data_IF_585603037880
#
_entry.id   IF_585603037880
#
_cell.length_a   1.000
_cell.length_b   1.000
_cell.length_c   1.000
_cell.angle_alpha   90.00
_cell.angle_beta   90.00
_cell.angle_gamma   90.00
#
_symmetry.space_group_name_H-M   'P 1'
#
loop_
_entity.id
_entity.type
_entity.pdbx_description
1 polymer ?
#
# COMPACT_ATOMS: atom_id res chain seq x y z
N UNK A 1 12.33 -33.34 -9.52
CA UNK A 1 14.08 -32.47 -9.78
C UNK A 1 13.04 -31.04 -9.98
N UNK A 2 13.94 -29.93 -8.98
CA UNK A 2 13.95 -28.61 -9.21
C UNK A 2 12.45 -27.87 -8.81
N UNK A 3 12.29 -27.54 -7.72
CA UNK A 3 11.53 -26.60 -7.07
C UNK A 3 12.56 -25.03 -7.69
N UNK A 4 11.85 -24.44 -8.21
CA UNK A 4 12.49 -22.89 -8.60
C UNK A 4 11.76 -22.74 -7.41
N UNK A 5 12.88 -22.09 -6.54
CA UNK A 5 13.39 -20.96 -5.92
C UNK A 5 12.47 -19.45 -6.19
N UNK A 6 11.17 -19.27 -6.02
CA UNK A 6 10.54 -18.39 -6.37
C UNK A 6 11.28 -17.32 -5.24
N UNK A 7 12.28 -16.63 -5.75
CA UNK A 7 12.84 -15.57 -5.03
C UNK A 7 12.47 -14.02 -4.79
N UNK A 8 11.31 -13.93 -4.21
CA UNK A 8 10.38 -12.66 -3.78
C UNK A 8 11.30 -11.58 -2.98
N UNK A 9 10.74 -10.36 -4.19
CA UNK A 9 11.78 -9.51 -4.04
C UNK A 9 11.75 -8.66 -2.32
N UNK A 10 12.77 -8.61 -1.66
CA UNK A 10 12.41 -8.04 -0.41
C UNK A 10 11.92 -7.28 0.22
N UNK A 11 12.05 -5.78 -0.77
CA UNK A 11 10.98 -4.77 -0.80
C UNK A 11 9.15 -5.21 -0.64
N UNK A 12 8.65 -6.22 -1.42
CA UNK A 12 7.61 -6.83 -1.31
C UNK A 12 7.75 -7.56 0.00
N UNK A 13 8.28 -8.42 0.30
CA UNK A 13 7.94 -9.13 1.60
C UNK A 13 8.18 -8.66 2.65
N UNK A 14 9.29 -7.17 2.77
CA UNK A 14 8.93 -6.37 3.85
C UNK A 14 7.46 -5.35 3.61
N UNK A 15 6.69 -4.97 2.47
CA UNK A 15 5.54 -4.16 2.69
C UNK A 15 4.56 -5.25 2.69
N UNK A 16 4.64 -6.72 2.88
CA UNK A 16 4.05 -7.55 3.31
C UNK A 16 3.65 -7.48 4.74
N UNK A 17 4.85 -7.73 5.20
CA UNK A 17 5.09 -7.77 6.79
C UNK A 17 4.59 -6.41 7.47
N UNK A 18 5.17 -5.28 6.83
CA UNK A 18 4.16 -4.15 7.25
C UNK A 18 2.50 -3.43 7.08
N UNK A 19 2.05 -4.58 6.41
CA UNK A 19 0.87 -4.36 5.82
C UNK A 19 0.17 -5.44 6.62
N UNK A 20 0.22 -6.81 7.01
CA UNK A 20 -0.18 -7.44 7.90
C UNK A 20 -0.02 -7.53 9.27
N UNK A 21 1.63 -7.05 9.94
CA UNK A 21 1.92 -7.61 11.48
C UNK A 21 2.03 -5.69 11.76
N UNK A 22 2.00 -4.94 11.40
CA UNK A 22 2.28 -3.38 12.05
C UNK A 22 0.90 -2.88 11.25
N UNK A 23 0.06 -2.94 10.22
CA UNK A 23 -0.46 -2.21 9.93
C UNK A 23 -0.56 -0.54 9.09
N UNK A 24 1.08 -0.27 9.16
CA UNK A 24 1.62 0.87 8.74
C UNK A 24 1.44 0.55 7.52
N UNK A 25 0.32 1.48 7.05
CA UNK A 25 0.11 1.61 5.08
C UNK A 25 1.02 2.93 4.85
N UNK A 26 1.73 3.67 5.44
CA UNK A 26 2.15 4.55 4.93
C UNK A 26 3.60 3.92 4.76
N UNK A 27 3.89 3.31 5.83
CA UNK A 27 5.64 2.51 5.40
C UNK A 27 5.37 1.35 4.55
N UNK A 28 4.57 0.69 4.30
CA UNK A 28 3.96 0.46 2.85
C UNK A 28 4.32 0.99 1.61
N UNK A 29 3.72 2.52 1.67
CA UNK A 29 3.96 3.07 0.52
C UNK A 29 5.42 3.32 0.42
N UNK A 30 5.89 4.17 1.38
CA UNK A 30 7.63 4.51 1.25
C UNK A 30 7.92 3.16 0.57
N UNK A 31 8.50 1.82 1.02
CA UNK A 31 9.01 0.90 0.84
C UNK A 31 8.49 -0.06 -1.05
N UNK A 32 7.63 0.15 -1.33
CA UNK A 32 7.01 -0.38 -1.99
C UNK A 32 7.43 1.00 -3.17
N UNK A 33 7.02 2.50 -3.09
CA UNK A 33 7.20 2.85 -3.72
C UNK A 33 8.85 3.21 -4.55
N UNK A 34 9.80 3.13 -3.70
CA UNK A 34 11.66 3.28 -3.75
C UNK A 34 11.52 2.06 -4.84
N UNK A 35 10.95 1.12 -4.37
CA UNK A 35 11.15 -0.25 -5.53
C UNK A 35 10.66 -0.46 -7.07
N UNK A 36 9.26 0.52 -6.83
CA UNK A 36 8.41 0.89 -7.76
C UNK A 36 9.29 1.88 -9.05
N UNK A 37 9.94 2.44 -8.13
CA UNK A 37 10.19 3.75 -9.41
C UNK A 37 12.23 3.03 -9.89
N UNK A 38 12.61 2.35 -9.29
CA UNK A 38 13.92 1.49 -9.90
C UNK A 38 13.45 0.09 -10.49
N UNK A 39 12.55 -0.61 -10.27
CA UNK A 39 11.65 -1.83 -11.16
C UNK A 39 10.55 -1.18 -12.09
N UNK A 40 11.21 -0.26 -13.14
CA UNK A 40 10.55 0.35 -14.40
C UNK A 40 9.42 0.49 -14.20
N UNK A 41 8.79 0.70 -12.78
CA UNK A 41 7.61 1.27 -13.20
C UNK A 41 6.17 0.23 -13.25
N UNK A 42 6.77 -1.16 -13.03
CA UNK A 42 5.47 -1.70 -13.14
C UNK A 42 4.44 -1.71 -12.45
N UNK A 43 3.13 -2.17 -12.77
CA UNK A 43 1.88 -2.20 -12.49
C UNK A 43 1.00 -3.00 -11.07
N UNK A 44 2.23 -3.73 -10.97
CA UNK A 44 1.56 -4.68 -9.65
C UNK A 44 2.42 -4.09 -8.59
N UNK A 45 3.26 -3.33 -8.85
CA UNK A 45 3.64 -2.50 -7.22
C UNK A 45 2.49 -1.16 -7.21
N UNK A 46 2.53 -0.56 -8.21
CA UNK A 46 1.69 0.59 -8.56
C UNK A 46 0.40 0.30 -7.92
N UNK A 47 -0.21 -1.26 -8.09
CA UNK A 47 -1.34 -1.37 -7.46
C UNK A 47 -1.41 -2.09 -5.87
N UNK A 48 -0.34 -2.38 -5.17
CA UNK A 48 -0.34 -2.24 -4.02
C UNK A 48 -0.20 -1.34 -3.38
N UNK A 49 0.79 -0.49 -4.08
CA UNK A 49 1.03 0.92 -3.34
C UNK A 49 -0.91 1.87 -2.86
N UNK A 50 -1.34 1.78 -4.04
CA UNK A 50 -2.50 2.42 -4.04
C UNK A 50 -3.44 2.04 -3.45
N UNK A 51 -3.04 0.16 -3.13
CA UNK A 51 -4.25 -0.10 -1.70
C UNK A 51 -3.87 0.00 -0.83
N UNK A 52 -2.41 0.23 -0.29
CA UNK A 52 -2.24 0.61 0.88
C UNK A 52 -2.55 1.94 1.53
N UNK A 53 -2.30 2.61 -0.02
CA UNK A 53 -2.83 4.47 0.58
C UNK A 53 -3.98 4.54 0.51
N UNK A 54 -5.38 4.07 -0.28
CA UNK A 54 -6.66 3.78 0.26
C UNK A 54 -7.32 3.29 1.61
N UNK A 55 -6.28 2.39 2.22
CA UNK A 55 -6.79 1.89 3.31
C UNK A 55 -6.08 2.75 4.46
N UNK A 56 -5.21 3.36 4.00
CA UNK A 56 -4.51 4.43 5.27
C UNK A 56 -5.64 6.00 5.24
N UNK A 57 -6.17 6.21 3.79
CA UNK A 57 -7.36 7.19 3.52
C UNK A 57 -8.69 6.90 4.52
N UNK A 58 -9.01 4.77 4.14
CA UNK A 58 -10.17 4.50 5.12
C UNK A 58 -10.09 4.95 6.94
N UNK A 59 -9.40 4.49 7.17
CA UNK A 59 -8.44 4.46 8.28
C UNK A 59 -8.80 5.58 9.24
N UNK A 60 -8.21 7.16 8.06
CA UNK A 60 -8.20 8.31 8.62
C UNK A 60 -10.00 8.94 8.58
N UNK A 61 -10.79 7.86 8.30
CA UNK A 61 -11.95 8.97 7.57
C UNK A 61 -12.33 9.42 6.45
N UNK A 62 -11.21 9.68 5.63
CA UNK A 62 -11.03 10.13 4.20
C UNK A 62 -11.78 9.15 2.92
N UNK A 63 -13.05 9.35 3.36
CA UNK A 63 -13.92 8.14 2.12
C UNK A 63 -13.86 8.40 1.14
N UNK A 64 -13.83 10.06 0.82
CA UNK A 64 -13.51 10.20 -0.94
C UNK A 64 -12.17 10.05 -1.49
N UNK A 65 -10.74 10.30 -0.72
CA UNK A 65 -9.65 9.93 -0.92
C UNK A 65 -9.40 8.45 -1.12
N UNK A 66 -10.37 7.71 -0.02
CA UNK A 66 -10.29 6.12 -0.21
C UNK A 66 -10.68 5.86 -1.30
N UNK A 67 -11.80 6.11 -2.01
CA UNK A 67 -12.75 5.38 -2.69
C UNK A 67 -11.78 5.95 -4.22
N UNK A 68 -11.59 7.00 -4.59
CA UNK A 68 -10.51 7.71 -5.50
C UNK A 68 -9.62 6.23 -6.01
N UNK A 69 -8.80 5.77 -5.00
CA UNK A 69 -7.56 4.84 -4.46
C UNK A 69 -8.19 3.74 -5.48
N UNK A 70 -9.48 3.28 -4.77
CA UNK A 70 -9.80 2.08 -5.04
C UNK A 70 -10.16 1.96 -6.58
N UNK A 71 -11.06 2.96 -7.40
CA UNK A 71 -11.05 3.42 -8.47
C UNK A 71 -9.96 2.87 -9.43
N UNK A 72 -8.65 3.66 -8.95
CA UNK A 72 -7.49 3.10 -9.68
C UNK A 72 -7.12 2.03 -9.49
N UNK A 73 -7.21 1.23 -8.44
CA UNK A 73 -6.98 -0.18 -8.08
C UNK A 73 -7.45 -0.84 -8.85
N UNK A 74 -9.15 -0.90 -8.80
CA UNK A 74 -9.68 -1.53 -9.95
C UNK A 74 -9.68 -1.55 -11.82
N UNK A 75 -9.54 -0.27 -11.85
CA UNK A 75 -8.65 0.23 -13.13
C UNK A 75 -7.40 -0.67 -13.82
N UNK A 76 -6.63 -0.78 -12.86
CA UNK A 76 -5.21 -1.50 -12.60
C UNK A 76 -5.46 -2.98 -13.04
N UNK A 77 -6.20 -3.55 -11.96
CA UNK A 77 -7.13 -5.02 -11.98
C UNK A 77 -7.96 -5.78 -13.83
N UNK A 78 -8.88 -4.19 -13.96
CA UNK A 78 -9.56 -4.17 -15.18
C UNK A 78 -8.77 -4.37 -16.79
N UNK A 79 -7.45 -4.12 -16.39
CA UNK A 79 -6.41 -3.56 -17.43
C UNK A 79 -5.91 -5.05 -17.63
N UNK A 80 -5.55 -5.86 -16.46
CA UNK A 80 -4.81 -7.55 -16.86
C UNK A 80 -3.15 -6.89 -16.77
N UNK A 81 -2.59 -6.20 -16.94
CA UNK A 81 -1.53 -5.45 -17.09
C UNK A 81 -0.43 -6.08 -15.45
N UNK A 82 -0.92 -6.27 -14.70
CA UNK A 82 -0.72 -6.53 -13.12
C UNK A 82 0.08 -8.31 -13.41
N UNK A 83 0.70 -8.68 -12.71
CA UNK A 83 1.40 -10.35 -12.03
C UNK A 83 1.13 -10.24 -10.53
N UNK A 84 0.15 -9.90 -10.39
CA UNK A 84 -0.45 -10.52 -9.00
C UNK A 84 -0.27 -11.88 -8.43
N UNK A 85 -0.52 -12.65 -9.39
CA UNK A 85 -0.45 -13.99 -9.27
C UNK A 85 0.65 -14.55 -8.96
N UNK A 86 2.14 -13.79 -10.12
CA UNK A 86 3.60 -14.64 -10.32
C UNK A 86 3.71 -13.90 -9.04
N UNK A 87 3.49 -13.29 -7.71
CA UNK A 87 4.13 -12.26 -6.43
C UNK A 87 3.22 -13.50 -5.59
N UNK A 88 2.72 -13.98 -5.89
CA UNK A 88 1.41 -14.73 -4.96
C UNK A 88 0.77 -14.47 -4.27
N UNK A 89 -0.32 -13.57 -5.26
CA UNK A 89 -1.61 -13.01 -4.55
C UNK A 89 -2.84 -13.64 -5.52
N UNK A 90 -4.29 -14.31 -4.94
CA UNK A 90 -4.74 -14.87 -5.48
C UNK A 90 -6.26 -13.37 -6.22
N UNK A 91 -5.37 -13.12 -7.52
CA UNK A 91 -5.91 -12.11 -8.23
C UNK A 91 -7.75 -11.84 -7.81
N UNK A 92 -8.60 -12.99 -8.12
CA UNK A 92 -9.89 -13.29 -8.02
C UNK A 92 -10.52 -12.97 -6.67
N UNK A 93 -9.79 -13.18 -5.63
CA UNK A 93 -9.73 -13.17 -4.23
C UNK A 93 -9.76 -11.55 -3.43
N UNK A 94 -8.52 -11.48 -4.12
CA UNK A 94 -7.86 -9.76 -4.47
C UNK A 94 -9.55 -9.06 -4.19
N UNK A 95 -9.49 -9.31 -5.89
CA UNK A 95 -10.68 -8.37 -6.44
C UNK A 95 -12.09 -8.84 -5.45
N UNK A 96 -13.00 -9.92 -5.10
CA UNK A 96 -13.92 -10.01 -4.47
C UNK A 96 -13.98 -9.47 -2.63
N UNK A 97 -12.55 -9.44 -2.49
CA UNK A 97 -12.23 -8.56 -1.09
C UNK A 97 -12.28 -7.20 -1.46
N UNK A 98 -11.86 -6.53 -2.30
CA UNK A 98 -12.02 -5.08 -2.44
C UNK A 98 -13.38 -4.49 -3.01
N UNK A 99 -13.92 -5.41 -3.78
CA UNK A 99 -15.24 -4.79 -3.64
C UNK A 99 -15.88 -5.17 -2.39
N UNK A 100 -15.99 -5.79 -1.88
CA UNK A 100 -16.53 -6.03 -0.27
C UNK A 100 -15.89 -4.54 0.61
N UNK A 101 -14.65 -4.30 0.30
CA UNK A 101 -14.34 -3.43 1.17
C UNK A 101 -14.46 -1.74 0.32
N UNK A 102 -14.71 -1.26 -0.52
CA UNK A 102 -15.50 -0.71 -1.45
C UNK A 102 -16.51 -0.20 -0.94
N UNK A 103 -17.96 -1.07 -0.82
CA UNK A 103 -18.61 -1.00 -0.57
C UNK A 103 -19.22 -0.38 1.37
N UNK A 104 -17.85 -0.96 1.55
CA UNK A 104 -17.74 -0.64 3.64
C UNK A 104 -17.26 0.51 3.24
N UNK A 105 -16.54 1.01 2.67
CA UNK A 105 -16.09 2.72 2.61
C UNK A 105 -16.89 3.70 1.46
N UNK A 106 -17.72 3.06 1.19
CA UNK A 106 -18.93 3.76 0.62
C UNK A 106 -19.79 4.26 1.51
N UNK A 107 -20.47 3.62 2.42
CA UNK A 107 -21.09 3.32 3.50
C UNK A 107 -20.66 3.79 4.53
N UNK A 108 -19.16 4.69 4.62
CA UNK A 108 -18.99 5.23 5.39
C UNK A 108 -18.68 4.24 6.56
N UNK A 109 -18.86 3.09 6.87
CA UNK A 109 -18.12 2.34 7.38
C UNK A 109 -16.57 2.19 8.09
N UNK A 110 -17.05 1.97 9.29
CA UNK A 110 -15.39 2.41 9.91
C UNK A 110 -13.87 1.21 9.59
N UNK A 111 -12.99 1.60 9.40
CA UNK A 111 -12.07 0.83 8.90
C UNK A 111 -11.80 -0.64 10.23
N UNK A 112 -11.82 -1.47 9.39
CA UNK A 112 -11.54 -2.37 9.42
C UNK A 112 -9.89 -3.57 9.23
N UNK A 113 -9.33 -4.94 9.85
CA UNK A 113 -8.75 -5.37 9.43
C UNK A 113 -8.54 -5.83 8.00
N UNK A 114 -8.12 -5.42 6.68
CA UNK A 114 -7.99 -6.15 5.79
C UNK A 114 -6.53 -6.94 5.26
N UNK A 115 -6.90 -8.33 4.71
CA UNK A 115 -5.68 -9.29 4.73
C UNK A 115 -5.67 -9.31 3.07
N UNK A 116 -4.74 -9.12 3.08
CA UNK A 116 -4.18 -9.76 1.08
C UNK A 116 -4.47 -11.29 0.89
N UNK A 117 -4.86 -11.71 -0.12
CA UNK A 117 -5.12 -13.56 -0.34
C UNK A 117 -3.91 -13.59 -0.58
N UNK A 118 -3.08 -14.17 0.13
CA UNK A 118 -1.98 -14.68 -0.22
C UNK A 118 -2.19 -15.90 -0.45
N UNK A 119 -0.74 -16.85 -1.16
CA UNK A 119 -0.58 -18.54 -1.87
C UNK A 119 0.13 -18.68 -0.22
N UNK A 120 -0.49 -19.79 -0.12
CA UNK A 120 0.51 -20.92 1.37
C UNK A 120 2.22 -20.29 1.33
N UNK A 121 2.86 -20.60 -0.14
CA UNK A 121 4.12 -20.12 -0.01
C UNK A 121 4.61 -18.61 0.73
N UNK A 122 4.13 -17.50 -0.23
CA UNK A 122 4.29 -16.20 0.57
C UNK A 122 3.82 -16.10 1.60
N UNK A 123 2.82 -16.12 2.11
CA UNK A 123 2.07 -16.41 3.37
C UNK A 123 3.37 -17.04 4.64
N UNK A 124 3.73 -18.32 4.16
CA UNK A 124 4.95 -18.89 4.96
C UNK A 124 6.44 -18.14 5.14
N UNK A 125 6.49 -17.64 4.07
CA UNK A 125 7.78 -16.54 4.06
C UNK A 125 7.48 -15.26 4.79
N UNK A 126 6.23 -14.79 4.96
CA UNK A 126 6.36 -14.07 5.60
C UNK A 126 6.29 -14.17 7.18
N UNK A 127 5.36 -15.16 7.50
CA UNK A 127 5.04 -15.50 8.47
C UNK A 127 6.83 -15.86 9.55
N UNK A 128 7.00 -16.47 8.66
CA UNK A 128 8.79 -16.58 9.08
C UNK A 128 9.33 -15.27 9.19
N UNK A 129 9.40 -14.61 8.38
CA UNK A 129 10.19 -13.14 8.82
C UNK A 129 9.68 -12.39 9.48
N UNK A 130 8.15 -12.33 9.78
CA UNK A 130 7.13 -11.89 10.78
C UNK A 130 7.35 -11.82 12.70
N UNK A 131 7.90 -13.18 12.37
CA UNK A 131 8.29 -14.12 13.50
C UNK A 131 10.08 -13.96 14.33
N UNK A 132 10.74 -13.66 13.15
CA UNK A 132 12.48 -13.42 13.73
C UNK A 132 12.23 -12.11 13.66
N UNK A 133 11.67 -11.46 13.30
CA UNK A 133 11.09 -9.84 14.04
C UNK A 133 10.31 -9.58 15.42
N UNK A 134 10.04 -10.55 16.20
CA UNK A 134 9.69 -10.66 17.17
C UNK A 134 7.90 -10.09 17.01
N UNK A 135 7.25 -9.62 15.39
CA UNK A 135 6.24 -9.96 15.88
C UNK A 135 5.07 -10.44 15.67
N UNK A 136 4.08 -10.49 15.73
CA UNK A 136 2.84 -11.52 15.13
C UNK A 136 1.98 -11.09 13.74
N UNK A 137 2.03 -11.84 13.14
CA UNK A 137 1.20 -11.94 11.87
C UNK A 137 -0.11 -11.81 11.92
N UNK A 138 -1.02 -11.13 10.71
CA UNK A 138 -2.25 -10.50 10.84
C UNK A 138 -3.03 -10.28 12.19
N UNK A 139 -1.89 -9.26 13.11
CA UNK A 139 -2.34 -8.77 14.43
C UNK A 139 -3.87 -7.79 14.23
N UNK A 140 -4.54 -8.24 15.11
CA UNK A 140 -6.08 -7.41 15.42
C UNK A 140 -5.86 -5.96 15.75
N UNK A 141 -6.65 -5.34 14.95
CA UNK A 141 -6.54 -3.91 14.77
C UNK A 141 -6.95 -3.36 16.61
N UNK A 142 -7.80 -3.72 16.98
CA UNK A 142 -8.50 -3.61 18.17
C UNK A 142 -6.85 -2.99 19.46
N UNK A 143 -5.87 -3.72 18.80
CA UNK A 143 -4.46 -3.65 19.97
C UNK A 143 -3.58 -3.12 19.23
N UNK A 144 -3.51 -2.28 18.15
CA UNK A 144 -2.85 -1.68 17.44
C UNK A 144 -2.79 -0.62 18.24
N UNK A 145 -1.55 0.44 18.72
CA UNK A 145 -1.41 1.63 18.90
C UNK A 145 -1.53 2.54 18.12
N UNK A 146 -2.14 3.52 18.52
CA UNK A 146 -2.93 4.82 17.65
C UNK A 146 -1.01 5.43 17.44
N UNK A 147 0.59 5.04 17.95
CA UNK A 147 1.32 5.61 17.33
C UNK A 147 1.47 5.08 16.11
N UNK A 148 1.13 3.57 16.11
CA UNK A 148 1.24 3.31 14.22
C UNK A 148 0.83 4.40 13.26
N UNK A 149 -0.71 5.08 14.17
CA UNK A 149 -1.10 5.94 12.90
C UNK A 149 -0.45 7.13 12.82
N UNK A 150 0.59 7.35 13.94
CA UNK A 150 1.46 8.50 13.66
C UNK A 150 2.56 8.16 13.55
N UNK A 151 3.60 6.82 13.28
CA UNK A 151 4.44 6.61 13.69
C UNK A 151 5.29 7.64 12.42
N UNK A 152 4.76 7.89 10.97
CA UNK A 152 5.27 8.61 10.24
C UNK A 152 5.73 10.46 10.66
N UNK A 153 5.03 10.88 11.79
CA UNK A 153 5.52 11.62 12.40
C UNK A 153 6.24 11.96 13.56
N UNK A 154 6.49 10.92 13.63
CA UNK A 154 7.71 10.73 14.18
C UNK A 154 9.57 10.68 13.52
N UNK A 155 8.76 10.52 12.38
CA UNK A 155 10.75 10.35 11.49
C UNK A 155 10.73 11.36 10.74
N UNK A 156 11.74 12.05 10.81
CA UNK A 156 12.57 13.02 10.20
C UNK A 156 11.69 13.34 8.79
N UNK A 157 10.65 14.16 8.43
CA UNK A 157 10.55 13.98 6.93
C UNK A 157 10.40 15.36 6.17
N UNK A 158 12.10 16.02 6.60
CA UNK A 158 12.30 17.06 6.27
C UNK A 158 12.45 17.24 4.95
N UNK A 159 12.63 15.72 4.17
CA UNK A 159 12.58 15.58 2.49
C UNK A 159 10.99 15.64 2.13
N UNK A 160 10.28 15.32 2.35
CA UNK A 160 8.79 15.20 2.30
C UNK A 160 8.38 16.53 2.34
N UNK A 161 8.31 17.27 3.29
CA UNK A 161 8.16 18.87 3.94
C UNK A 161 8.88 19.72 2.93
N UNK A 162 10.04 19.24 1.95
CA UNK A 162 10.82 19.83 1.35
C UNK A 162 10.37 20.06 -0.53
N UNK A 163 10.35 18.85 -0.49
CA UNK A 163 9.53 18.28 -1.88
C UNK A 163 8.16 18.73 -1.73
N UNK A 164 7.21 18.74 -1.00
CA UNK A 164 6.11 19.98 -0.99
C UNK A 164 6.21 21.35 -0.97
N UNK A 165 6.98 21.98 -0.74
CA UNK A 165 7.58 23.60 -0.61
C UNK A 165 7.80 23.44 -2.06
N UNK A 166 8.46 22.34 -2.80
CA UNK A 166 8.93 22.62 -3.96
C UNK A 166 8.17 22.70 -5.06
N UNK A 167 7.08 22.15 -4.82
CA UNK A 167 6.29 21.71 -5.58
C UNK A 167 5.18 22.71 -5.48
N UNK A 168 5.29 23.02 -4.72
CA UNK A 168 4.05 24.66 -4.12
C UNK A 168 4.72 25.64 -4.79
N UNK A 169 5.62 26.02 -4.97
CA UNK A 169 6.53 26.87 -5.21
C UNK A 169 7.12 26.99 -7.21
N UNK A 170 6.68 25.79 -7.45
CA UNK A 170 6.67 25.27 -8.84
C UNK A 170 5.64 25.73 -9.48
N UNK A 171 4.49 25.51 -8.80
CA UNK A 171 3.06 25.99 -9.38
C UNK A 171 2.85 27.66 -8.71
N UNK A 172 3.12 28.14 -8.16
CA UNK A 172 3.34 29.72 -8.29
C UNK A 172 3.80 30.37 -9.36
N UNK A 173 5.04 29.91 -9.75
CA UNK A 173 5.66 30.13 -10.62
C UNK A 173 5.47 29.84 -12.14
N UNK A 174 4.82 28.80 -11.87
CA UNK A 174 3.76 28.62 -13.20
C UNK A 174 2.54 29.19 -13.54
N UNK A 175 2.04 29.68 -12.40
CA UNK A 175 0.59 30.72 -12.66
C UNK A 175 1.36 32.06 -12.95
N UNK A 176 2.30 32.41 -12.52
CA UNK A 176 3.05 33.99 -12.77
C UNK A 176 3.36 33.91 -13.73
N UNK A 177 3.53 32.60 -14.39
CA UNK A 177 4.65 33.06 -15.93
C UNK A 177 3.12 33.13 -17.17
N UNK A 178 2.10 32.46 -16.92
CA UNK A 178 0.70 32.26 -17.71
C UNK A 178 -0.39 34.02 -17.35
N UNK A 179 0.12 34.50 -16.27
CA UNK A 179 -0.76 36.14 -16.12
C UNK A 179 -0.12 36.97 -17.15
N UNK A 180 1.35 36.72 -17.04
CA UNK A 180 2.20 38.19 -17.99
C UNK A 180 2.27 38.25 -19.70
N UNK A 181 1.46 37.83 -20.45
CA UNK A 181 1.11 37.56 -21.73
C UNK A 181 0.23 38.02 -22.19
#
# INVERSE_FOLDING_TARGET
MQQVRVDYPQAYVNYLIEFHATRDFFECHEILEEYWIENNREKTWLLLIQLAVALYHQRRGNIRGSLKLFDKVFRLLDRGDHRLYEVGIYTDQLRESLNQRYEEVYQGWPYRPFSIPLTDEVERICRQRTSALGLEWNLDDRSIDPSVLHRHLVRDRTEVETARAEAIELRKHASDSRSGN
#
